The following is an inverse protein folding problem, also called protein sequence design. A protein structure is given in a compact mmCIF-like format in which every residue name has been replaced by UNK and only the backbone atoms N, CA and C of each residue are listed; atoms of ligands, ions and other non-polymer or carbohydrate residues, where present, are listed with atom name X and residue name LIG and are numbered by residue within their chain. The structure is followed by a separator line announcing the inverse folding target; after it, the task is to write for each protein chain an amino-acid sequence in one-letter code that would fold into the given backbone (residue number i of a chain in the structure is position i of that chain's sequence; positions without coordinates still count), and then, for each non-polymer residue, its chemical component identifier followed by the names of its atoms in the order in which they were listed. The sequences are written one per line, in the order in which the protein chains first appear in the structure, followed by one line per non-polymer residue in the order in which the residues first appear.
data_IF_663335918540
#
_entry.id   IF_663335918540
#
_cell.length_a   1.000
_cell.length_b   1.000
_cell.length_c   1.000
_cell.angle_alpha   90.00
_cell.angle_beta   90.00
_cell.angle_gamma   90.00
#
_symmetry.space_group_name_H-M   'P 1'
#
loop_
_entity.id
_entity.type
_entity.pdbx_description
1 polymer ?
2 non-polymer ?
#
# COMPACT_ATOMS: atom_id res chain seq x y z
C UNK A 1 11.62 0.24 -6.47
N UNK A 2 10.84 0.47 -5.41
CA UNK A 2 10.51 -0.55 -4.43
C UNK A 2 9.19 -1.25 -4.75
N UNK A 3 8.87 -2.26 -3.96
CA UNK A 3 7.61 -2.99 -4.09
C UNK A 3 6.49 -2.22 -3.41
N UNK A 4 5.35 -2.11 -4.07
CA UNK A 4 4.21 -1.41 -3.48
C UNK A 4 3.29 -2.43 -2.84
N UNK A 5 2.72 -2.08 -1.71
CA UNK A 5 1.94 -3.03 -0.94
C UNK A 5 0.44 -2.86 -1.17
N UNK A 6 -0.25 -3.97 -1.14
CA UNK A 6 -1.71 -3.97 -1.22
C UNK A 6 -2.30 -4.23 0.16
N UNK A 7 -3.33 -3.49 0.51
CA UNK A 7 -3.98 -3.63 1.80
C UNK A 7 -5.07 -4.71 1.71
N UNK A 8 -5.00 -5.46 0.62
CA UNK A 8 -5.92 -6.56 0.33
C UNK A 8 -7.33 -6.04 0.02
N UNK A 9 -7.57 -5.75 -1.26
CA UNK A 9 -8.90 -5.34 -1.69
C UNK A 9 -9.05 -3.84 -1.72
N UNK A 10 -8.22 -3.19 -2.52
CA UNK A 10 -8.24 -1.74 -2.62
C UNK A 10 -8.13 -1.28 -4.07
N UNK A 11 -8.09 -2.25 -4.98
CA UNK A 11 -7.99 -1.99 -6.41
C UNK A 11 -6.65 -1.35 -6.77
N UNK A 12 -5.62 -1.69 -5.99
CA UNK A 12 -4.25 -1.20 -6.19
C UNK A 12 -4.15 0.27 -5.79
N UNK A 13 -3.37 0.57 -4.73
CA UNK A 13 -3.28 1.91 -4.15
C UNK A 13 -2.29 2.83 -4.88
N UNK A 14 -2.01 2.52 -6.14
CA UNK A 14 -1.11 3.35 -6.95
C UNK A 14 -1.81 4.64 -7.37
N UNK A 15 -1.04 5.68 -7.75
CA UNK A 15 0.42 5.63 -7.83
C UNK A 15 1.11 5.99 -6.50
N UNK A 16 0.40 5.87 -5.39
CA UNK A 16 0.96 6.21 -4.09
C UNK A 16 1.78 5.04 -3.55
N UNK A 17 2.86 5.37 -2.88
CA UNK A 17 3.75 4.34 -2.37
C UNK A 17 3.48 4.07 -0.90
N UNK A 18 3.09 2.83 -0.62
CA UNK A 18 2.79 2.41 0.73
C UNK A 18 4.01 1.86 1.42
N UNK A 19 4.10 2.10 2.72
CA UNK A 19 5.16 1.53 3.53
C UNK A 19 4.65 0.26 4.20
N UNK A 20 5.39 -0.25 5.18
CA UNK A 20 5.08 -1.53 5.81
C UNK A 20 3.79 -1.47 6.65
N UNK A 21 3.31 -0.27 6.96
CA UNK A 21 2.11 -0.13 7.76
C UNK A 21 0.86 -0.07 6.88
N UNK A 22 1.06 -0.08 5.56
CA UNK A 22 -0.06 -0.08 4.65
C UNK A 22 -0.63 1.30 4.42
N UNK A 23 0.25 2.25 4.11
CA UNK A 23 -0.18 3.60 3.84
C UNK A 23 0.91 4.43 3.20
N UNK A 24 0.56 5.58 2.65
CA UNK A 24 1.55 6.44 2.05
C UNK A 24 1.69 7.74 2.83
N UNK A 25 2.92 8.04 3.27
CA UNK A 25 3.22 9.25 4.02
C UNK A 25 2.67 10.48 3.31
N UNK A 26 2.74 10.46 1.98
CA UNK A 26 2.05 11.46 1.19
C UNK A 26 0.55 11.21 1.31
N UNK A 27 -0.10 12.09 2.07
CA UNK A 27 -1.54 12.06 2.31
C UNK A 27 -2.35 11.34 1.27
N UNK A 28 -2.78 10.15 1.63
CA UNK A 28 -3.73 9.36 0.84
C UNK A 28 -4.17 8.11 1.60
N UNK A 29 -3.21 7.40 2.20
CA UNK A 29 -3.52 6.19 2.95
C UNK A 29 -2.88 6.26 4.33
N UNK A 30 -3.69 6.15 5.39
CA UNK A 30 -3.22 6.25 6.78
C UNK A 30 -2.65 4.93 7.30
N UNK A 31 -2.44 4.88 8.61
CA UNK A 31 -1.93 3.66 9.25
C UNK A 31 -3.08 2.70 9.53
N UNK A 32 -3.37 1.83 8.58
CA UNK A 32 -4.44 0.86 8.73
C UNK A 32 -3.92 -0.42 9.36
N UNK A 33 -2.65 -0.72 9.11
CA UNK A 33 -1.98 -1.89 9.66
C UNK A 33 -2.75 -3.18 9.36
N UNK A 34 -2.63 -3.66 8.13
CA UNK A 34 -3.28 -4.89 7.71
C UNK A 34 -2.22 -5.85 7.17
N UNK A 35 -2.57 -7.15 7.02
CA UNK A 35 -1.74 -8.10 6.28
C UNK A 35 -1.57 -7.65 4.83
N UNK A 36 -0.58 -6.81 4.61
CA UNK A 36 -0.36 -6.17 3.33
C UNK A 36 0.51 -7.03 2.40
N UNK A 37 0.06 -7.18 1.17
CA UNK A 37 0.72 -8.06 0.20
C UNK A 37 1.70 -7.27 -0.66
N UNK A 38 2.91 -7.79 -0.81
CA UNK A 38 3.92 -7.17 -1.66
C UNK A 38 3.62 -7.43 -3.13
N UNK A 39 3.22 -6.38 -3.83
CA UNK A 39 2.94 -6.48 -5.25
C UNK A 39 3.87 -5.59 -6.07
N UNK A 40 4.55 -6.18 -7.04
CA UNK A 40 5.37 -5.42 -7.97
C UNK A 40 5.48 -6.16 -9.29
N UNK A 41 4.62 -7.17 -9.47
CA UNK A 41 4.52 -7.84 -10.74
C UNK A 41 3.68 -7.05 -11.72
N UNK A 42 3.17 -5.91 -11.25
CA UNK A 42 2.40 -5.00 -12.08
C UNK A 42 2.65 -3.56 -11.63
X LIG B 1 -0.87 -2.94 -7.28
X LIG C 1 -0.09 9.42 -0.99
#
# INVERSE_FOLDING_TARGET
XPTHRHIRGEACPLPHRLNSLGGCRCGKYPNLKKPTVWRRGH
ZN ZN
ZN ZN
#
